data_IF_066896873507
#
_entry.id   IF_066896873507
#
_cell.length_a   1.000
_cell.length_b   1.000
_cell.length_c   1.000
_cell.angle_alpha   90.00
_cell.angle_beta   90.00
_cell.angle_gamma   90.00
#
_symmetry.space_group_name_H-M   'P 1'
#
loop_
_entity.id
_entity.type
_entity.pdbx_description
1 polymer ?
2 non-polymer ?
3 non-polymer ?
4 non-polymer ?
5 water ?
#
# COMPACT_ATOMS: atom_id res chain seq x y z
N UNK A 4 12.91 -14.69 -16.32
CA UNK A 4 12.31 -13.54 -16.98
C UNK A 4 13.06 -12.26 -16.55
N UNK A 5 13.21 -11.31 -17.47
CA UNK A 5 13.74 -10.00 -17.15
C UNK A 5 12.64 -9.04 -16.62
N UNK A 6 12.76 -8.66 -15.36
CA UNK A 6 11.83 -7.72 -14.71
C UNK A 6 12.44 -6.31 -14.62
N UNK A 7 11.67 -5.29 -14.95
CA UNK A 7 12.05 -3.93 -14.60
C UNK A 7 11.24 -3.53 -13.35
N UNK A 8 11.90 -3.01 -12.33
CA UNK A 8 11.23 -2.59 -11.09
C UNK A 8 11.46 -1.10 -10.89
N UNK A 9 10.38 -0.33 -10.95
CA UNK A 9 10.45 1.11 -10.79
C UNK A 9 9.88 1.47 -9.41
N UNK A 10 10.73 2.05 -8.56
CA UNK A 10 10.30 2.49 -7.24
C UNK A 10 10.87 1.56 -6.20
N UNK A 11 11.88 2.05 -5.48
CA UNK A 11 12.54 1.29 -4.44
C UNK A 11 12.42 1.96 -3.05
N UNK A 12 11.20 2.37 -2.70
CA UNK A 12 10.99 3.00 -1.42
C UNK A 12 10.77 1.92 -0.36
N UNK A 13 10.05 2.32 0.68
CA UNK A 13 9.75 1.50 1.85
C UNK A 13 9.25 0.10 1.50
N UNK A 15 8.81 -0.82 -2.08
CA UNK A 15 9.45 -1.23 -3.33
C UNK A 15 10.76 -2.01 -3.14
N UNK A 16 11.63 -1.49 -2.27
CA UNK A 16 12.92 -2.16 -2.05
C UNK A 16 12.78 -3.62 -1.62
N UNK A 17 12.07 -3.90 -0.51
CA UNK A 17 12.00 -5.32 -0.12
C UNK A 17 11.20 -6.19 -1.10
N UNK A 19 11.21 -5.82 -4.41
CA UNK A 19 12.13 -6.09 -5.52
C UNK A 19 13.23 -7.05 -5.07
N UNK A 20 13.65 -6.91 -3.81
CA UNK A 20 14.65 -7.82 -3.24
C UNK A 20 14.10 -9.22 -3.18
N UNK A 21 12.82 -9.37 -2.80
CA UNK A 21 12.20 -10.69 -2.82
C UNK A 21 12.12 -11.37 -4.18
N UNK A 22 11.87 -10.59 -5.22
CA UNK A 22 11.98 -11.09 -6.61
C UNK A 22 13.36 -11.65 -6.92
N UNK A 23 14.40 -10.89 -6.56
CA UNK A 23 15.80 -11.37 -6.65
C UNK A 23 16.02 -12.69 -5.91
N UNK A 24 15.49 -12.82 -4.70
CA UNK A 24 15.72 -14.03 -3.91
C UNK A 24 15.01 -15.21 -4.59
N UNK A 25 13.86 -14.94 -5.21
CA UNK A 25 13.13 -15.90 -6.05
C UNK A 25 13.86 -16.28 -7.36
N UNK A 26 14.90 -15.54 -7.73
CA UNK A 26 15.72 -15.91 -8.89
C UNK A 26 15.46 -15.12 -10.16
N UNK A 27 14.63 -14.09 -10.09
CA UNK A 27 14.46 -13.22 -11.26
C UNK A 27 15.65 -12.31 -11.46
N UNK A 28 15.83 -11.87 -12.71
CA UNK A 28 16.80 -10.82 -13.04
C UNK A 28 16.08 -9.48 -13.03
N UNK A 29 16.61 -8.52 -12.28
CA UNK A 29 15.95 -7.23 -12.22
C UNK A 29 16.85 -6.12 -12.70
N UNK A 30 16.31 -5.23 -13.52
CA UNK A 30 16.86 -3.89 -13.70
C UNK A 30 16.02 -2.97 -12.85
N UNK A 31 16.66 -2.15 -12.03
CA UNK A 31 15.93 -1.32 -11.07
C UNK A 31 16.17 0.18 -11.30
N UNK A 32 15.17 0.99 -10.95
CA UNK A 32 15.36 2.43 -10.92
C UNK A 32 14.53 3.03 -9.81
N UNK A 33 15.17 3.98 -9.15
CA UNK A 33 14.54 4.83 -8.17
C UNK A 33 15.26 6.18 -8.18
N UNK A 34 14.59 7.20 -7.66
CA UNK A 34 15.15 8.56 -7.58
C UNK A 34 16.28 8.72 -6.52
N UNK A 35 16.33 7.82 -5.55
CA UNK A 35 17.34 7.89 -4.48
C UNK A 35 18.44 6.87 -4.78
N UNK A 36 19.66 7.34 -4.91
CA UNK A 36 20.79 6.48 -5.34
C UNK A 36 21.05 5.33 -4.37
N UNK A 37 20.95 5.61 -3.06
CA UNK A 37 21.20 4.63 -2.03
C UNK A 37 20.14 3.50 -2.09
N UNK A 38 18.87 3.84 -2.36
CA UNK A 38 17.83 2.81 -2.59
C UNK A 38 18.23 1.88 -3.76
N UNK A 39 18.73 2.47 -4.85
CA UNK A 39 19.22 1.70 -5.98
C UNK A 39 20.41 0.83 -5.55
N UNK A 40 21.38 1.42 -4.84
CA UNK A 40 22.60 0.69 -4.44
C UNK A 40 22.30 -0.52 -3.58
N UNK A 41 21.32 -0.39 -2.72
CA UNK A 41 20.81 -1.50 -1.89
C UNK A 41 20.40 -2.69 -2.74
N UNK A 42 19.67 -2.43 -3.81
CA UNK A 42 19.24 -3.47 -4.72
C UNK A 42 20.38 -4.00 -5.53
N UNK A 43 21.28 -3.13 -5.97
CA UNK A 43 22.47 -3.56 -6.71
C UNK A 43 23.34 -4.49 -5.86
N UNK A 44 23.55 -4.15 -4.59
CA UNK A 44 24.29 -5.04 -3.68
C UNK A 44 23.68 -6.45 -3.59
N UNK A 45 22.36 -6.55 -3.72
CA UNK A 45 21.67 -7.85 -3.61
C UNK A 45 21.56 -8.61 -4.96
N UNK A 46 22.12 -8.04 -6.02
CA UNK A 46 22.19 -8.72 -7.30
C UNK A 46 21.40 -8.09 -8.45
N UNK A 47 20.75 -6.95 -8.19
CA UNK A 47 20.07 -6.22 -9.27
C UNK A 47 21.10 -5.51 -10.17
N UNK A 48 20.71 -5.23 -11.41
CA UNK A 48 21.43 -4.26 -12.23
C UNK A 48 20.71 -2.92 -12.13
N UNK A 49 21.48 -1.84 -12.15
CA UNK A 49 20.93 -0.50 -12.06
C UNK A 49 20.61 -0.01 -13.44
N UNK A 50 19.44 0.58 -13.60
CA UNK A 50 19.09 1.17 -14.88
C UNK A 50 19.32 2.67 -14.77
N UNK A 51 19.50 3.31 -15.91
CA UNK A 51 19.68 4.76 -16.04
C UNK A 51 18.45 5.55 -15.66
N UNK A 52 17.28 4.95 -15.87
CA UNK A 52 16.00 5.61 -15.64
C UNK A 52 14.88 4.60 -15.78
N UNK A 53 13.65 5.08 -15.58
CA UNK A 53 12.46 4.27 -15.77
C UNK A 53 12.37 3.76 -17.21
N UNK A 54 12.50 4.66 -18.18
CA UNK A 54 12.47 4.26 -19.58
C UNK A 54 13.56 3.23 -19.89
N UNK A 55 14.83 3.52 -19.49
CA UNK A 55 15.94 2.58 -19.75
C UNK A 55 15.69 1.18 -19.22
N UNK A 56 15.05 1.11 -18.04
CA UNK A 56 14.83 -0.13 -17.29
C UNK A 56 13.95 -1.13 -18.05
N UNK A 57 12.75 -0.63 -18.44
CA UNK A 57 11.78 -1.41 -19.21
C UNK A 57 12.32 -1.85 -20.59
N UNK A 58 13.44 -1.26 -21.03
CA UNK A 58 13.97 -1.55 -22.37
C UNK A 58 14.69 -2.89 -22.54
N UNK A 59 14.35 -3.90 -21.74
CA UNK A 59 14.69 -5.29 -22.08
C UNK A 59 13.70 -6.30 -21.51
N UNK A 60 12.68 -5.76 -20.83
CA UNK A 60 11.86 -6.49 -19.86
C UNK A 60 10.66 -7.30 -20.36
N UNK A 61 10.48 -8.47 -19.77
CA UNK A 61 9.27 -9.29 -19.90
C UNK A 61 8.11 -8.73 -19.08
N UNK A 62 8.44 -8.09 -17.95
CA UNK A 62 7.45 -7.50 -17.03
C UNK A 62 7.98 -6.24 -16.31
N UNK A 63 7.12 -5.24 -16.23
CA UNK A 63 7.41 -4.01 -15.51
C UNK A 63 6.52 -3.97 -14.27
N UNK A 64 7.15 -3.80 -13.09
CA UNK A 64 6.45 -3.65 -11.83
C UNK A 64 6.80 -2.27 -11.27
N UNK A 65 5.80 -1.41 -11.07
CA UNK A 65 6.06 -0.16 -10.39
C UNK A 65 5.52 -0.18 -8.94
N UNK A 67 5.37 3.21 -6.44
CA UNK A 67 5.77 4.59 -6.16
C UNK A 67 4.88 5.26 -5.10
N UNK A 68 5.38 6.31 -4.44
CA UNK A 68 4.61 6.92 -3.35
C UNK A 68 3.38 7.82 -3.76
N UNK A 69 3.44 8.51 -4.91
CA UNK A 69 2.33 9.44 -5.25
C UNK A 69 1.38 9.03 -6.41
N UNK A 70 0.08 9.26 -6.17
CA UNK A 70 -1.02 9.00 -7.14
C UNK A 70 -0.87 9.78 -8.49
N UNK A 71 -0.44 11.03 -8.43
CA UNK A 71 -0.21 11.80 -9.67
C UNK A 71 1.28 11.91 -10.04
N UNK A 72 2.11 11.11 -9.38
CA UNK A 72 3.44 10.76 -9.89
C UNK A 72 3.29 9.62 -10.88
N UNK A 73 2.57 8.58 -10.46
CA UNK A 73 2.40 7.34 -11.19
C UNK A 73 1.79 7.53 -12.60
N UNK A 74 0.74 8.36 -12.66
CA UNK A 74 -0.06 8.53 -13.85
C UNK A 74 0.72 9.37 -14.83
N UNK A 75 1.28 10.47 -14.35
CA UNK A 75 2.21 11.30 -15.12
C UNK A 75 3.42 10.56 -15.67
N UNK A 76 3.87 9.53 -14.97
CA UNK A 76 4.99 8.70 -15.44
C UNK A 76 4.59 7.83 -16.62
N UNK A 77 3.46 7.13 -16.51
CA UNK A 77 3.03 6.17 -17.51
C UNK A 77 2.34 6.77 -18.74
N UNK A 78 1.73 7.94 -18.58
CA UNK A 78 0.74 8.46 -19.52
C UNK A 78 1.17 9.67 -20.37
N UNK A 79 2.12 10.44 -19.88
CA UNK A 79 2.36 11.80 -20.38
C UNK A 79 2.70 12.01 -21.86
N UNK A 80 2.85 10.93 -22.65
CA UNK A 80 3.01 11.02 -24.13
C UNK A 80 4.47 11.00 -24.62
N UNK A 81 5.35 10.45 -23.79
CA UNK A 81 6.80 10.43 -23.96
C UNK A 81 7.34 9.38 -22.98
N UNK A 82 6.92 8.14 -23.18
CA UNK A 82 7.06 7.07 -22.19
C UNK A 82 6.00 7.39 -21.16
N UNK A 83 5.76 6.51 -20.19
CA UNK A 83 6.43 5.21 -20.03
C UNK A 83 5.70 4.13 -20.83
N UNK A 84 4.38 4.23 -20.90
CA UNK A 84 3.60 3.32 -21.72
C UNK A 84 4.00 3.40 -23.20
N UNK A 85 4.34 4.58 -23.71
CA UNK A 85 4.86 4.69 -25.08
C UNK A 85 5.99 3.68 -25.37
N UNK A 86 6.84 3.41 -24.35
CA UNK A 86 7.84 2.33 -24.41
C UNK A 86 7.30 1.03 -23.77
N UNK A 87 7.42 -0.07 -24.51
CA UNK A 87 6.51 -1.22 -24.39
C UNK A 87 7.05 -2.52 -24.94
N UNK A 88 6.18 -3.49 -25.16
CA UNK A 88 6.52 -4.62 -26.04
C UNK A 88 5.46 -4.85 -27.12
N UNK A 89 4.44 -5.69 -26.88
CA UNK A 89 4.13 -6.60 -25.78
C UNK A 89 4.61 -8.03 -26.05
N UNK A 91 4.87 -7.42 -23.16
CA UNK A 91 5.26 -7.27 -21.76
C UNK A 91 4.07 -7.05 -20.82
N UNK A 92 4.14 -7.73 -19.69
CA UNK A 92 3.18 -7.64 -18.56
C UNK A 92 3.50 -6.45 -17.67
N UNK A 93 2.50 -5.61 -17.39
CA UNK A 93 2.70 -4.50 -16.45
C UNK A 93 1.93 -4.75 -15.15
N UNK A 94 2.65 -4.69 -14.02
CA UNK A 94 2.05 -4.77 -12.69
C UNK A 94 2.21 -3.42 -11.97
N UNK A 95 1.14 -2.62 -11.92
CA UNK A 95 1.17 -1.34 -11.23
C UNK A 95 0.59 -1.49 -9.79
N UNK A 96 1.51 -1.45 -8.80
CA UNK A 96 1.26 -1.89 -7.41
C UNK A 96 1.26 -0.76 -6.42
N UNK A 97 1.34 0.46 -6.91
CA UNK A 97 1.16 1.63 -6.07
C UNK A 97 -0.29 1.69 -5.64
N UNK A 98 -0.55 2.49 -4.63
CA UNK A 98 -1.91 2.80 -4.27
C UNK A 98 -2.26 4.16 -4.83
N UNK A 99 -3.22 4.15 -5.75
CA UNK A 99 -3.63 5.34 -6.46
C UNK A 99 -5.14 5.30 -6.62
N UNK A 100 -5.76 6.43 -6.88
CA UNK A 100 -7.20 6.49 -7.08
C UNK A 100 -7.63 5.52 -8.19
N UNK A 101 -8.71 4.74 -7.94
CA UNK A 101 -9.27 3.87 -8.94
C UNK A 101 -9.48 4.51 -10.30
N UNK A 102 -9.98 5.75 -10.34
CA UNK A 102 -10.21 6.47 -11.59
C UNK A 102 -8.88 6.51 -12.33
N UNK A 103 -7.86 7.01 -11.64
CA UNK A 103 -6.51 7.07 -12.20
C UNK A 103 -5.98 5.69 -12.70
N UNK A 104 -6.24 4.61 -11.97
CA UNK A 104 -5.88 3.26 -12.42
C UNK A 104 -6.61 2.81 -13.68
N UNK A 105 -7.88 3.17 -13.82
CA UNK A 105 -8.64 2.84 -15.04
C UNK A 105 -8.09 3.58 -16.25
N UNK A 106 -7.79 4.86 -16.02
CA UNK A 106 -7.18 5.72 -17.03
C UNK A 106 -5.88 5.11 -17.56
N UNK A 107 -4.98 4.72 -16.66
CA UNK A 107 -3.77 4.00 -17.05
C UNK A 107 -4.12 2.67 -17.72
N UNK A 108 -5.07 1.91 -17.15
CA UNK A 108 -5.47 0.61 -17.74
C UNK A 108 -5.87 0.73 -19.21
N UNK A 109 -6.69 1.74 -19.52
CA UNK A 109 -7.23 1.95 -20.86
C UNK A 109 -6.13 2.35 -21.83
N UNK A 110 -5.23 3.21 -21.38
CA UNK A 110 -4.11 3.59 -22.24
C UNK A 110 -3.25 2.37 -22.52
N UNK A 111 -2.99 1.54 -21.50
CA UNK A 111 -2.27 0.29 -21.69
C UNK A 111 -2.93 -0.63 -22.72
N UNK A 112 -4.26 -0.79 -22.65
CA UNK A 112 -5.00 -1.60 -23.63
C UNK A 112 -4.94 -1.01 -25.02
N UNK A 113 -5.18 0.30 -25.13
CA UNK A 113 -5.16 1.05 -26.40
C UNK A 113 -3.86 0.83 -27.17
N UNK A 114 -2.92 0.09 -26.56
CA UNK A 114 -1.56 -0.06 -27.03
C UNK A 114 -1.10 -1.56 -27.10
N UNK A 115 -1.99 -2.45 -26.58
CA UNK A 115 -1.74 -3.90 -26.63
C UNK A 115 -1.10 -4.55 -25.39
N UNK A 116 -1.06 -3.84 -24.27
CA UNK A 116 -0.38 -4.40 -23.09
C UNK A 116 -1.31 -5.05 -22.08
N UNK A 117 -0.87 -6.17 -21.52
CA UNK A 117 -1.53 -6.77 -20.35
C UNK A 117 -1.09 -6.06 -19.07
N UNK A 119 -2.16 -5.10 -14.86
CA UNK A 119 -2.93 -5.30 -13.64
C UNK A 119 -2.68 -4.13 -12.69
N UNK A 120 -3.72 -3.71 -11.98
CA UNK A 120 -3.52 -2.92 -10.76
C UNK A 120 -3.49 -3.91 -9.60
N UNK A 121 -2.40 -3.90 -8.85
CA UNK A 121 -2.22 -4.87 -7.80
C UNK A 121 -1.60 -4.21 -6.56
N UNK A 122 -2.32 -3.24 -5.97
CA UNK A 122 -1.91 -2.58 -4.74
C UNK A 122 -1.82 -3.60 -3.65
N UNK A 123 -1.08 -3.22 -2.64
CA UNK A 123 -0.58 -4.18 -1.73
C UNK A 123 -0.97 -3.78 -0.31
N UNK A 124 -1.11 -4.79 0.55
CA UNK A 124 -1.50 -4.57 1.94
C UNK A 124 -0.63 -5.49 2.82
N UNK A 125 -0.25 -5.00 3.99
CA UNK A 125 0.77 -5.63 4.77
C UNK A 125 1.87 -4.62 5.08
N UNK A 126 2.78 -5.01 5.94
CA UNK A 126 3.74 -4.01 6.32
C UNK A 126 4.97 -3.95 5.45
N UNK A 127 5.78 -2.95 5.74
CA UNK A 127 7.19 -2.96 5.42
C UNK A 127 7.73 -4.34 5.79
N UNK A 128 7.19 -4.88 6.88
CA UNK A 128 7.43 -6.24 7.38
C UNK A 128 6.86 -7.33 6.44
N UNK A 129 5.65 -7.12 5.94
CA UNK A 129 5.05 -8.04 4.97
C UNK A 129 5.83 -8.03 3.68
N UNK A 130 6.21 -6.83 3.25
CA UNK A 130 7.00 -6.69 2.05
C UNK A 130 8.32 -7.44 2.20
N UNK A 131 8.99 -7.28 3.35
CA UNK A 131 10.27 -7.94 3.58
C UNK A 131 10.13 -9.44 3.63
N UNK A 132 9.12 -9.94 4.37
CA UNK A 132 8.89 -11.38 4.46
C UNK A 132 8.34 -12.02 3.18
N UNK A 133 7.73 -11.24 2.28
CA UNK A 133 7.12 -11.84 1.08
C UNK A 133 5.73 -12.39 1.40
N UNK A 134 5.06 -11.77 2.38
CA UNK A 134 3.73 -12.26 2.85
C UNK A 134 2.60 -11.25 2.58
N UNK A 135 2.89 -10.29 1.71
CA UNK A 135 1.97 -9.24 1.32
C UNK A 135 0.66 -9.80 0.76
N UNK A 136 -0.43 -9.08 0.94
CA UNK A 136 -1.60 -9.43 0.13
C UNK A 136 -1.69 -8.52 -1.09
N UNK A 137 -2.01 -9.11 -2.22
CA UNK A 137 -2.23 -8.33 -3.40
C UNK A 137 -3.69 -8.29 -3.66
N UNK A 139 -6.08 -7.37 -6.78
CA UNK A 139 -5.74 -7.31 -8.20
C UNK A 139 -6.96 -7.02 -9.06
N UNK A 140 -6.90 -5.95 -9.86
CA UNK A 140 -7.87 -5.71 -10.90
C UNK A 140 -7.28 -5.96 -12.28
N UNK A 141 -8.11 -6.45 -13.21
CA UNK A 141 -7.68 -6.78 -14.57
C UNK A 141 -8.14 -8.12 -15.09
N UNK A 142 -7.66 -8.49 -16.28
CA UNK A 142 -8.05 -9.74 -16.96
C UNK A 142 -7.46 -10.94 -16.24
N UNK A 143 -8.29 -11.98 -16.11
CA UNK A 143 -7.89 -13.26 -15.53
C UNK A 143 -6.64 -13.79 -16.21
N UNK A 144 -6.60 -13.66 -17.55
CA UNK A 144 -5.42 -13.98 -18.36
C UNK A 144 -4.16 -13.40 -17.74
N UNK A 145 -4.14 -12.07 -17.57
CA UNK A 145 -2.96 -11.35 -17.11
C UNK A 145 -2.59 -11.71 -15.66
N UNK A 146 -3.62 -11.96 -14.84
CA UNK A 146 -3.41 -12.49 -13.49
C UNK A 146 -2.71 -13.84 -13.51
N UNK A 147 -3.10 -14.69 -14.46
CA UNK A 147 -2.42 -15.98 -14.58
C UNK A 147 -0.95 -15.85 -14.90
N UNK A 148 -0.59 -14.98 -15.85
CA UNK A 148 0.83 -14.74 -16.19
C UNK A 148 1.61 -14.19 -14.99
N UNK A 149 1.00 -13.24 -14.28
CA UNK A 149 1.65 -12.60 -13.14
C UNK A 149 1.76 -13.46 -11.91
N UNK A 150 1.01 -14.56 -11.85
CA UNK A 150 0.89 -15.27 -10.58
C UNK A 150 2.23 -15.62 -9.88
N UNK A 151 3.16 -16.32 -10.58
CA UNK A 151 4.44 -16.68 -9.93
C UNK A 151 5.19 -15.49 -9.34
N UNK A 152 4.97 -14.29 -9.88
CA UNK A 152 5.60 -13.06 -9.38
C UNK A 152 4.98 -12.56 -8.07
N UNK A 153 3.65 -12.63 -8.00
CA UNK A 153 2.88 -12.31 -6.80
C UNK A 153 3.19 -13.29 -5.70
N UNK A 154 3.29 -14.57 -6.05
CA UNK A 154 3.71 -15.61 -5.11
C UNK A 154 5.13 -15.43 -4.56
N UNK A 155 5.99 -14.77 -5.30
CA UNK A 155 7.32 -14.49 -4.82
C UNK A 155 7.32 -13.32 -3.81
N UNK A 157 4.49 -12.15 -2.13
CA UNK A 157 3.29 -12.10 -1.30
C UNK A 157 2.68 -13.44 -0.99
N UNK A 158 1.53 -13.41 -0.29
CA UNK A 158 0.90 -14.64 0.15
C UNK A 158 -0.56 -14.71 -0.30
N UNK A 159 -1.45 -13.88 0.23
CA UNK A 159 -2.81 -13.90 -0.27
C UNK A 159 -2.92 -13.11 -1.56
N UNK A 160 -3.50 -13.72 -2.58
CA UNK A 160 -3.66 -13.04 -3.85
C UNK A 160 -5.13 -13.06 -4.23
N UNK A 161 -5.74 -11.89 -4.17
CA UNK A 161 -7.15 -11.78 -4.49
C UNK A 161 -7.35 -11.12 -5.83
N UNK A 162 -8.20 -11.73 -6.65
CA UNK A 162 -8.68 -11.10 -7.88
C UNK A 162 -9.93 -10.34 -7.48
N UNK A 163 -9.78 -9.02 -7.29
CA UNK A 163 -10.83 -8.19 -6.78
C UNK A 163 -11.91 -7.90 -7.83
N UNK A 164 -11.53 -7.92 -9.11
CA UNK A 164 -12.48 -7.67 -10.19
C UNK A 164 -11.79 -7.16 -11.45
N UNK A 165 -12.53 -6.43 -12.32
CA UNK A 165 -11.88 -5.93 -13.56
C UNK A 165 -10.91 -4.75 -13.33
N UNK A 166 -10.59 -4.01 -14.37
CA UNK A 166 -9.63 -2.92 -14.30
C UNK A 166 -9.98 -1.93 -13.22
N UNK A 167 -9.01 -1.59 -12.37
CA UNK A 167 -9.22 -0.65 -11.26
C UNK A 167 -9.78 -1.22 -9.97
N UNK A 168 -10.22 -2.48 -9.99
CA UNK A 168 -10.89 -3.13 -8.85
C UNK A 168 -9.94 -3.42 -7.71
N UNK A 169 -8.66 -3.58 -8.02
CA UNK A 169 -7.66 -3.76 -6.97
C UNK A 169 -7.59 -2.48 -6.17
N UNK A 170 -7.54 -1.34 -6.83
CA UNK A 170 -7.51 -0.07 -6.09
C UNK A 170 -8.78 0.11 -5.32
N UNK A 171 -9.93 -0.32 -5.86
CA UNK A 171 -11.19 -0.09 -5.15
C UNK A 171 -11.16 -0.90 -3.86
N UNK A 172 -10.75 -2.17 -3.94
CA UNK A 172 -10.76 -3.05 -2.77
C UNK A 172 -9.81 -2.46 -1.71
N UNK A 173 -8.66 -1.97 -2.17
CA UNK A 173 -7.60 -1.41 -1.33
C UNK A 173 -8.06 -0.18 -0.55
N UNK A 174 -8.70 0.75 -1.24
CA UNK A 174 -9.16 1.96 -0.58
C UNK A 174 -10.35 1.70 0.35
N UNK A 175 -11.21 0.74 0.01
CA UNK A 175 -12.31 0.36 0.94
C UNK A 175 -11.73 -0.27 2.21
N UNK A 176 -10.75 -1.18 2.01
CA UNK A 176 -10.13 -1.92 3.09
C UNK A 176 -9.42 -0.97 4.02
N UNK A 177 -8.58 -0.07 3.48
CA UNK A 177 -7.83 0.84 4.33
C UNK A 177 -8.67 1.90 5.02
N UNK A 178 -9.73 2.33 4.37
CA UNK A 178 -10.68 3.22 5.02
C UNK A 178 -11.37 2.53 6.22
N UNK A 179 -11.76 1.27 6.01
CA UNK A 179 -12.33 0.50 7.09
C UNK A 179 -11.30 0.30 8.25
N UNK A 180 -10.05 0.04 7.91
CA UNK A 180 -8.99 -0.05 8.92
C UNK A 180 -8.87 1.23 9.78
N UNK A 181 -9.00 2.39 9.13
CA UNK A 181 -8.85 3.63 9.83
C UNK A 181 -9.99 3.77 10.81
N UNK A 182 -11.19 3.45 10.35
CA UNK A 182 -12.38 3.49 11.21
C UNK A 182 -12.23 2.53 12.38
N UNK A 183 -11.78 1.28 12.12
CA UNK A 183 -11.69 0.38 13.27
C UNK A 183 -10.58 0.74 14.24
N UNK A 185 -9.56 3.96 14.91
CA UNK A 185 -10.02 5.07 15.77
C UNK A 185 -11.07 4.57 16.74
N UNK A 186 -11.99 3.75 16.23
CA UNK A 186 -12.97 3.09 17.08
C UNK A 186 -12.27 2.41 18.25
N UNK A 187 -11.23 1.64 17.97
CA UNK A 187 -10.52 0.91 19.01
C UNK A 187 -9.80 1.83 20.05
N UNK A 188 -9.12 2.84 19.55
CA UNK A 188 -8.42 3.79 20.39
C UNK A 188 -9.38 4.54 21.32
N UNK A 189 -10.55 4.90 20.79
CA UNK A 189 -11.52 5.65 21.57
C UNK A 189 -12.19 4.74 22.61
N UNK A 190 -12.39 3.47 22.24
CA UNK A 190 -13.00 2.50 23.17
C UNK A 190 -12.02 2.20 24.31
N UNK A 192 -9.64 4.10 25.49
CA UNK A 192 -9.51 5.30 26.32
C UNK A 192 -10.73 5.48 27.21
N UNK A 193 -11.91 5.23 26.63
CA UNK A 193 -13.15 5.29 27.42
C UNK A 193 -13.12 4.29 28.61
N UNK A 194 -12.79 3.03 28.31
CA UNK A 194 -12.71 1.99 29.35
C UNK A 194 -11.72 2.36 30.46
N UNK A 195 -10.49 2.70 30.06
CA UNK A 195 -9.42 3.04 31.01
C UNK A 195 -9.80 4.28 31.84
N UNK A 196 -10.49 5.23 31.23
CA UNK A 196 -10.91 6.46 31.92
C UNK A 196 -11.98 6.16 32.95
N UNK A 197 -12.65 5.01 32.80
CA UNK A 197 -13.73 4.62 33.66
C UNK A 197 -13.30 3.50 34.59
N UNK A 198 -11.98 3.35 34.75
CA UNK A 198 -11.39 2.49 35.80
C UNK A 198 -10.87 1.11 35.39
N UNK A 199 -10.88 0.80 34.10
CA UNK A 199 -10.47 -0.55 33.64
C UNK A 199 -8.99 -0.66 33.35
N UNK A 200 -8.44 -1.87 33.48
CA UNK A 200 -7.08 -2.11 33.08
C UNK A 200 -7.08 -2.31 31.59
N UNK A 201 -6.18 -1.61 30.90
CA UNK A 201 -6.16 -1.62 29.43
C UNK A 201 -6.12 -3.06 28.87
N UNK A 202 -5.26 -3.92 29.43
CA UNK A 202 -5.11 -5.29 28.91
C UNK A 202 -6.32 -6.18 29.13
N UNK A 203 -7.06 -5.94 30.21
CA UNK A 203 -8.28 -6.69 30.46
C UNK A 203 -9.37 -6.28 29.47
N UNK A 204 -9.56 -4.97 29.29
CA UNK A 204 -10.51 -4.46 28.31
C UNK A 204 -10.18 -4.90 26.88
N UNK A 205 -8.89 -4.80 26.50
CA UNK A 205 -8.43 -5.25 25.19
C UNK A 205 -8.79 -6.71 24.92
N UNK A 206 -8.55 -7.59 25.91
CA UNK A 206 -8.82 -9.01 25.71
C UNK A 206 -10.33 -9.24 25.54
N UNK A 207 -11.14 -8.58 26.37
CA UNK A 207 -12.60 -8.76 26.34
C UNK A 207 -13.16 -8.40 24.97
N UNK A 209 -11.50 -7.92 22.10
CA UNK A 209 -10.88 -8.70 21.02
C UNK A 209 -11.62 -10.01 20.82
N UNK A 210 -12.08 -10.56 21.93
CA UNK A 210 -12.71 -11.88 21.93
C UNK A 210 -14.25 -11.81 21.80
N UNK A 211 -14.78 -10.59 21.66
CA UNK A 211 -16.21 -10.37 21.61
C UNK A 211 -16.65 -9.64 20.33
N UNK A 212 -17.88 -9.13 20.33
CA UNK A 212 -18.45 -8.50 19.11
C UNK A 212 -17.74 -7.18 18.73
N UNK A 213 -16.94 -6.62 19.63
CA UNK A 213 -16.08 -5.49 19.28
C UNK A 213 -14.80 -5.92 18.58
N UNK A 214 -14.63 -7.23 18.38
CA UNK A 214 -13.38 -7.76 17.83
C UNK A 214 -13.01 -7.24 16.44
N UNK A 215 -11.72 -6.98 16.25
CA UNK A 215 -11.25 -6.47 14.96
C UNK A 215 -9.74 -6.65 14.79
N UNK A 216 -9.29 -6.39 13.57
CA UNK A 216 -7.89 -6.53 13.25
C UNK A 216 -6.95 -5.75 14.19
N UNK A 217 -7.31 -4.51 14.53
CA UNK A 217 -6.44 -3.71 15.39
C UNK A 217 -6.25 -4.42 16.73
N UNK A 218 -7.35 -4.99 17.25
CA UNK A 218 -7.31 -5.65 18.55
C UNK A 218 -6.55 -6.98 18.47
N UNK A 219 -6.53 -7.60 17.29
CA UNK A 219 -5.85 -8.90 17.17
C UNK A 219 -4.34 -8.72 17.12
N UNK A 220 -3.88 -7.63 16.51
CA UNK A 220 -2.53 -7.61 15.97
C UNK A 220 -1.88 -6.24 16.09
N UNK A 221 -2.63 -5.23 16.53
CA UNK A 221 -2.11 -3.86 16.41
C UNK A 221 -2.77 -2.90 17.39
N UNK A 222 -2.70 -3.24 18.68
CA UNK A 222 -3.47 -2.52 19.68
C UNK A 222 -2.90 -1.10 19.88
N UNK A 223 -3.74 -0.03 19.79
CA UNK A 223 -3.20 1.33 19.92
C UNK A 223 -2.80 1.84 21.31
N UNK A 224 -3.06 1.05 22.36
CA UNK A 224 -2.77 1.46 23.76
C UNK A 224 -1.39 1.00 24.21
N UNK A 225 -0.50 1.95 24.60
CA UNK A 225 0.90 1.61 24.90
C UNK A 225 0.96 0.53 25.94
N UNK A 226 1.83 -0.46 25.73
CA UNK A 226 1.98 -1.54 26.74
C UNK A 226 1.03 -2.73 26.56
N UNK A 227 -0.03 -2.57 25.78
CA UNK A 227 -0.93 -3.71 25.59
C UNK A 227 -0.26 -4.82 24.77
N UNK A 229 3.42 -5.58 23.40
CA UNK A 229 4.75 -5.02 23.49
C UNK A 229 5.44 -4.84 22.12
N UNK A 230 5.07 -5.65 21.11
CA UNK A 230 5.66 -5.52 19.75
C UNK A 230 4.96 -4.55 18.78
N UNK A 231 3.91 -3.88 19.27
CA UNK A 231 3.13 -2.94 18.47
C UNK A 231 3.76 -1.55 18.53
N UNK A 232 3.55 -0.72 17.50
CA UNK A 232 4.07 0.66 17.56
C UNK A 232 3.70 1.43 18.84
N UNK A 233 2.54 1.17 19.44
CA UNK A 233 2.12 1.91 20.63
C UNK A 233 3.07 1.75 21.81
N UNK A 234 3.78 0.63 21.85
CA UNK A 234 4.68 0.31 22.95
C UNK A 234 6.08 0.87 22.74
N UNK A 235 6.30 1.57 21.62
CA UNK A 235 7.59 2.20 21.37
C UNK A 235 7.32 3.61 20.81
N UNK A 236 6.36 4.28 21.44
CA UNK A 236 6.10 5.68 21.16
C UNK A 236 5.66 5.92 19.71
N UNK A 237 4.94 4.97 19.13
CA UNK A 237 4.43 5.11 17.77
C UNK A 237 5.53 5.39 16.74
N UNK A 238 6.76 4.87 16.95
CA UNK A 238 7.78 4.94 15.89
C UNK A 238 7.59 3.79 14.91
N UNK A 239 7.92 4.01 13.65
CA UNK A 239 7.85 2.98 12.62
C UNK A 239 6.42 2.68 12.22
N UNK A 240 6.16 1.41 11.88
CA UNK A 240 4.83 0.98 11.44
C UNK A 240 4.36 1.63 10.14
N UNK A 241 3.18 2.22 10.15
CA UNK A 241 2.58 2.71 8.92
C UNK A 241 2.19 4.15 9.19
N UNK A 243 1.01 7.85 9.75
CA UNK A 243 -0.27 8.55 9.76
C UNK A 243 -0.50 9.31 8.46
N UNK A 244 0.57 9.86 7.90
CA UNK A 244 0.47 10.66 6.67
C UNK A 244 0.00 9.79 5.52
N UNK A 245 0.53 8.55 5.46
CA UNK A 245 0.10 7.56 4.46
C UNK A 245 -1.34 7.08 4.66
N UNK A 247 -3.61 9.00 5.96
CA UNK A 247 -4.40 10.19 5.54
C UNK A 247 -4.52 10.23 4.01
N UNK A 248 -3.44 9.87 3.33
CA UNK A 248 -3.43 9.79 1.87
C UNK A 248 -4.48 8.78 1.39
N UNK A 249 -4.38 7.56 1.92
CA UNK A 249 -5.28 6.45 1.58
C UNK A 249 -6.73 6.82 1.80
N UNK A 250 -7.01 7.50 2.90
CA UNK A 250 -8.36 7.95 3.21
C UNK A 250 -8.76 8.96 2.16
N UNK A 251 -7.81 9.77 1.70
CA UNK A 251 -8.09 10.81 0.69
C UNK A 251 -8.51 10.19 -0.63
N UNK A 252 -7.81 9.15 -1.05
CA UNK A 252 -8.19 8.35 -2.24
C UNK A 252 -9.59 7.72 -2.12
N UNK A 253 -9.90 7.23 -0.92
CA UNK A 253 -11.21 6.67 -0.66
C UNK A 253 -12.32 7.74 -0.86
N UNK A 254 -12.08 8.98 -0.42
CA UNK A 254 -13.00 10.09 -0.68
C UNK A 254 -13.23 10.34 -2.17
N UNK A 255 -12.18 10.16 -2.95
CA UNK A 255 -12.27 10.42 -4.38
C UNK A 255 -13.15 9.37 -5.02
N UNK A 256 -13.00 8.13 -4.55
CA UNK A 256 -13.84 7.00 -4.99
C UNK A 256 -15.28 7.24 -4.56
N UNK A 257 -15.48 7.80 -3.37
CA UNK A 257 -16.82 8.08 -2.87
C UNK A 257 -17.49 9.19 -3.70
N UNK A 258 -16.73 10.22 -4.09
CA UNK A 258 -17.32 11.31 -4.89
C UNK A 258 -17.74 10.75 -6.24
N UNK A 259 -16.92 9.82 -6.75
CA UNK A 259 -17.13 9.25 -8.09
C UNK A 259 -18.40 8.42 -8.15
N UNK A 260 -18.79 7.82 -7.03
CA UNK A 260 -19.98 6.97 -6.96
C UNK A 260 -21.10 7.56 -6.11
N UNK A 261 -20.90 8.76 -5.57
CA UNK A 261 -21.87 9.41 -4.69
C UNK A 261 -22.15 8.55 -3.46
N UNK A 262 -21.13 7.84 -3.00
CA UNK A 262 -21.26 7.02 -1.80
C UNK A 262 -21.06 7.89 -0.55
N UNK A 263 -21.91 7.69 0.45
CA UNK A 263 -21.77 8.35 1.74
C UNK A 263 -20.80 7.57 2.63
N UNK A 264 -19.77 8.26 3.12
CA UNK A 264 -18.77 7.66 4.00
C UNK A 264 -18.57 8.43 5.32
N UNK A 265 -19.63 8.45 6.17
CA UNK A 265 -19.54 9.28 7.38
C UNK A 265 -18.44 8.86 8.33
N UNK A 267 -15.55 6.95 7.56
CA UNK A 267 -14.27 7.20 6.84
C UNK A 267 -13.93 8.69 6.76
N UNK A 268 -14.85 9.53 6.25
CA UNK A 268 -14.68 11.01 6.26
C UNK A 268 -14.30 11.60 7.62
N UNK A 269 -15.01 11.18 8.67
CA UNK A 269 -14.63 11.60 10.02
C UNK A 269 -13.24 11.08 10.34
N UNK A 270 -12.93 9.83 10.00
CA UNK A 270 -11.58 9.29 10.27
C UNK A 270 -10.55 10.21 9.63
N UNK A 271 -10.81 10.63 8.40
CA UNK A 271 -9.91 11.51 7.67
C UNK A 271 -9.74 12.87 8.36
N UNK A 272 -10.82 13.46 8.83
CA UNK A 272 -10.73 14.69 9.60
C UNK A 272 -9.82 14.58 10.83
N UNK A 273 -9.90 13.44 11.52
CA UNK A 273 -9.11 13.16 12.72
C UNK A 273 -7.63 12.92 12.39
N UNK A 274 -7.39 12.22 11.29
CA UNK A 274 -6.02 12.08 10.77
C UNK A 274 -5.43 13.42 10.41
N UNK A 275 -6.24 14.31 9.85
CA UNK A 275 -5.70 15.62 9.49
C UNK A 275 -5.31 16.44 10.72
N UNK A 276 -6.07 16.26 11.81
CA UNK A 276 -5.77 16.86 13.12
C UNK A 276 -4.44 16.34 13.62
N UNK A 277 -4.17 15.07 13.45
CA UNK A 277 -2.89 14.48 13.84
C UNK A 277 -1.75 15.12 13.06
N UNK A 278 -2.00 15.45 11.79
CA UNK A 278 -0.99 16.08 10.95
C UNK A 278 -0.68 17.50 11.43
N UNK A 279 -1.72 18.28 11.77
CA UNK A 279 -1.51 19.61 12.32
C UNK A 279 -0.62 19.50 13.55
N UNK A 280 -0.78 18.43 14.33
CA UNK A 280 -0.04 18.21 15.56
C UNK A 280 1.42 17.74 15.40
N UNK A 281 1.84 17.44 14.18
CA UNK A 281 3.22 17.05 13.92
C UNK A 281 3.48 15.57 13.83
N UNK A 282 2.41 14.77 13.76
CA UNK A 282 2.50 13.30 13.86
C UNK A 282 2.47 12.56 12.50
N UNK A 283 2.71 13.28 11.42
CA UNK A 283 2.72 12.71 10.06
C UNK A 283 3.58 11.44 9.96
N UNK A 284 4.74 11.42 10.59
CA UNK A 284 5.59 10.25 10.45
C UNK A 284 5.50 9.23 11.59
N UNK A 285 4.54 9.41 12.51
CA UNK A 285 4.32 8.38 13.53
C UNK A 285 3.46 7.28 12.92
N UNK A 286 3.51 6.10 13.55
CA UNK A 286 2.60 5.03 13.15
C UNK A 286 1.15 5.50 13.30
N UNK A 287 0.27 5.07 12.38
CA UNK A 287 -1.09 5.59 12.35
C UNK A 287 -1.87 5.31 13.65
N UNK A 288 -1.46 4.31 14.46
CA UNK A 288 -2.13 4.10 15.76
C UNK A 288 -1.90 5.24 16.78
N UNK A 289 -1.03 6.18 16.44
CA UNK A 289 -0.81 7.43 17.21
C UNK A 289 -2.10 8.23 17.40
N UNK A 290 -3.11 7.86 16.62
CA UNK A 290 -4.45 8.42 16.82
C UNK A 290 -4.89 8.25 18.28
N UNK A 291 -4.35 7.23 18.97
CA UNK A 291 -4.57 7.02 20.41
C UNK A 291 -4.37 8.30 21.24
N UNK A 292 -3.42 9.14 20.85
CA UNK A 292 -3.05 10.35 21.58
C UNK A 292 -4.18 11.40 21.63
N UNK A 293 -5.01 11.41 20.58
CA UNK A 293 -6.23 12.25 20.63
C UNK A 293 -7.08 11.97 21.88
N UNK A 294 -7.12 10.71 22.31
CA UNK A 294 -8.04 10.27 23.39
C UNK A 294 -7.40 10.07 24.74
N UNK A 295 -6.08 9.84 24.77
CA UNK A 295 -5.36 9.43 26.00
C UNK A 295 -4.58 10.63 26.46
N UNK A 296 -5.00 11.18 27.64
CA UNK A 296 -4.43 12.42 28.18
C UNK A 296 -3.05 12.22 28.80
N UNK A 297 -2.75 11.00 29.22
CA UNK A 297 -1.54 10.74 29.99
C UNK A 297 -0.42 10.24 29.09
N UNK A 298 -0.36 10.70 27.85
CA UNK A 298 0.66 10.17 26.96
C UNK A 298 1.95 11.01 26.89
#
# INVERSE_FOLDING_TARGET
GHXKQIAFIGLGHXGAPXATNLLKAGYLLNVFDLVQSAVDGLVAAGASAARSARDAVQGADVVISXLPASQHVEGLYLDDDGLLAHIAPGTLVLECSTIAPTSARKIHAAARERGLAXLDAPVSGGTAGAAAGTLTFXVGGDAEALEKARPLFEAXGRNIFHAGPDGAGQVAKVCNNQLLAVLXIGTAEAXALGVANGLEAKVLAEIXRRSSGGNWALEVYNPWPGVXENAPASRDYSGGFXAQLXAKDLGLAQEAAQASASSTPXGSLALSLYRLLLKQGYAERDFSVVQKLFDPTQGQ
#
